data_IF_253474367824
#
_entry.id   IF_253474367824
#
_cell.length_a   1.000
_cell.length_b   1.000
_cell.length_c   1.000
_cell.angle_alpha   90.00
_cell.angle_beta   90.00
_cell.angle_gamma   90.00
#
_symmetry.space_group_name_H-M   'P 1'
#
loop_
_entity.id
_entity.type
_entity.pdbx_description
1 polymer ?
#
# COMPACT_ATOMS: atom_id res chain seq x y z
N UNK A 1 28.70 -11.82 18.56
CA UNK A 1 27.79 -10.92 16.95
C UNK A 1 28.84 -10.34 16.20
N UNK A 2 28.50 -10.91 14.98
CA UNK A 2 29.40 -10.81 13.84
C UNK A 2 29.13 -9.30 13.32
N UNK A 3 29.80 -8.57 12.53
CA UNK A 3 29.10 -7.36 11.86
C UNK A 3 28.31 -7.31 10.71
N UNK A 4 28.42 -7.83 10.57
CA UNK A 4 26.78 -8.65 9.28
C UNK A 4 25.87 -8.95 10.05
N UNK A 5 25.90 -10.15 11.03
CA UNK A 5 24.49 -10.24 11.99
C UNK A 5 24.32 -9.02 12.96
N UNK A 6 25.22 -8.10 13.11
CA UNK A 6 24.40 -6.64 13.83
C UNK A 6 23.57 -6.17 12.71
N UNK A 7 24.06 -6.05 11.32
CA UNK A 7 23.79 -5.20 10.20
C UNK A 7 22.37 -5.75 9.47
N UNK A 8 22.59 -7.16 9.37
CA UNK A 8 21.20 -8.07 9.00
C UNK A 8 19.87 -7.23 10.36
N UNK A 9 20.13 -7.53 11.46
CA UNK A 9 19.20 -7.23 12.24
C UNK A 9 18.69 -5.43 12.66
N UNK A 10 19.85 -5.11 12.51
CA UNK A 10 19.75 -3.08 12.44
C UNK A 10 18.86 -2.69 10.94
N UNK A 11 18.92 -4.06 9.53
CA UNK A 11 18.38 -3.39 8.47
C UNK A 11 16.87 -4.27 8.49
N UNK A 12 16.70 -5.31 9.81
CA UNK A 12 15.06 -5.69 9.94
C UNK A 12 14.87 -4.47 10.93
N UNK A 13 15.30 -4.00 11.73
CA UNK A 13 14.56 -3.10 12.65
C UNK A 13 14.61 -2.09 11.26
N UNK A 14 15.22 -1.38 11.04
CA UNK A 14 14.93 0.39 10.17
C UNK A 14 13.70 -0.63 9.18
N UNK A 15 13.46 -1.04 8.90
CA UNK A 15 12.54 -2.20 7.73
C UNK A 15 11.13 -2.04 8.64
N UNK A 16 11.25 -2.20 9.83
CA UNK A 16 10.04 -2.19 10.59
C UNK A 16 9.86 -0.84 11.34
N UNK A 17 10.65 -0.07 11.31
CA UNK A 17 10.16 1.44 11.84
C UNK A 17 10.09 2.46 10.49
N UNK A 18 10.26 1.77 9.25
CA UNK A 18 9.45 2.74 7.98
C UNK A 18 8.94 2.11 8.16
N UNK A 19 7.82 0.85 7.88
CA UNK A 19 6.92 0.53 7.42
C UNK A 19 5.65 0.84 8.53
N UNK A 20 6.13 1.26 9.62
CA UNK A 20 5.10 1.84 10.53
C UNK A 20 5.20 3.65 10.11
N UNK A 21 5.47 3.88 9.23
CA UNK A 21 5.63 5.14 8.71
C UNK A 21 5.45 5.26 7.51
N UNK A 22 4.52 4.18 6.66
CA UNK A 22 4.50 3.86 5.75
C UNK A 22 5.60 4.17 4.62
N UNK A 23 6.33 4.15 5.08
CA UNK A 23 7.63 4.25 3.77
C UNK A 23 8.14 2.68 3.13
N UNK A 24 7.23 2.61 2.23
CA UNK A 24 7.36 1.15 1.71
C UNK A 24 8.79 0.85 0.61
N UNK A 25 9.05 2.33 -0.17
CA UNK A 25 10.47 2.31 -0.60
C UNK A 25 11.86 1.67 -0.20
N UNK A 26 12.10 2.69 1.55
CA UNK A 26 12.84 2.20 2.46
C UNK A 26 12.46 0.54 2.72
N UNK A 27 11.38 -0.07 3.25
CA UNK A 27 11.48 -1.32 3.46
C UNK A 27 11.53 -2.72 2.39
N UNK A 28 11.61 -1.87 1.05
CA UNK A 28 12.35 -2.60 -0.40
C UNK A 28 13.98 -2.26 -0.24
N UNK A 29 14.59 -0.74 0.41
CA UNK A 29 15.86 -0.86 0.22
C UNK A 29 16.15 -2.12 1.24
N UNK A 30 16.04 -1.66 2.36
CA UNK A 30 16.34 -2.52 3.84
C UNK A 30 16.27 -3.92 3.62
N UNK A 31 15.21 -4.42 2.84
CA UNK A 31 15.15 -6.07 2.88
C UNK A 31 16.20 -6.52 1.56
N UNK A 32 16.36 -5.79 0.82
CA UNK A 32 17.44 -5.49 -0.74
C UNK A 32 18.38 -6.00 -0.09
N UNK A 33 19.59 -4.99 0.69
CA UNK A 33 20.15 -4.71 1.23
C UNK A 33 20.53 -6.32 1.86
N UNK A 34 19.60 -6.28 3.16
CA UNK A 34 19.34 -7.69 3.60
C UNK A 34 19.83 -8.87 3.12
N UNK A 35 18.91 -9.27 2.37
CA UNK A 35 19.58 -10.21 1.23
C UNK A 35 20.36 -10.45 0.54
N UNK A 36 21.14 -9.65 0.68
CA UNK A 36 22.64 -9.54 -0.06
C UNK A 36 23.56 -9.92 1.26
N UNK A 37 22.96 -9.79 2.55
CA UNK A 37 24.34 -9.88 3.81
C UNK A 37 23.50 -11.79 4.32
N UNK A 38 22.45 -12.01 3.73
CA UNK A 38 21.74 -13.51 4.17
C UNK A 38 22.43 -14.36 3.26
N UNK A 39 22.95 -14.12 1.84
CA UNK A 39 23.47 -14.79 1.39
C UNK A 39 25.05 -15.23 1.56
N UNK A 40 25.69 -14.26 1.98
CA UNK A 40 27.10 -14.44 2.70
C UNK A 40 27.21 -14.85 3.77
N UNK A 41 25.83 -14.44 4.72
CA UNK A 41 26.19 -15.22 6.07
C UNK A 41 25.86 -16.25 6.47
N UNK A 42 26.88 -16.94 7.31
CA UNK A 42 26.10 -18.83 7.48
C UNK A 42 25.26 -18.96 8.48
N UNK A 43 24.03 -19.60 8.60
CA UNK A 43 22.64 -19.56 9.11
C UNK A 43 22.88 -19.73 10.39
N UNK A 44 24.20 -20.73 10.80
CA UNK A 44 24.06 -21.37 11.97
C UNK A 44 24.86 -20.02 13.44
N UNK A 45 24.75 -18.99 12.70
CA UNK A 45 25.28 -17.35 13.15
C UNK A 45 24.35 -16.67 13.45
N UNK A 46 22.90 -17.07 12.81
CA UNK A 46 22.10 -15.80 12.74
C UNK A 46 21.04 -16.14 14.28
N UNK A 47 20.46 -14.91 14.80
CA UNK A 47 19.16 -14.81 15.40
C UNK A 47 17.98 -14.81 14.86
N UNK A 48 18.06 -16.30 14.68
CA UNK A 48 16.75 -16.63 13.57
C UNK A 48 15.73 -16.42 14.65
N UNK A 49 15.27 -16.96 15.61
CA UNK A 49 14.25 -15.98 16.23
C UNK A 49 13.82 -14.75 16.43
N UNK A 50 14.53 -14.09 16.08
CA UNK A 50 13.87 -13.25 16.54
C UNK A 50 14.05 -11.80 14.59
N UNK A 51 14.96 -12.62 14.39
CA UNK A 51 14.56 -12.02 12.83
C UNK A 51 13.43 -12.81 12.54
N UNK A 52 12.55 -14.10 12.78
CA UNK A 52 11.63 -14.45 11.93
C UNK A 52 10.55 -14.09 12.98
N UNK A 53 10.30 -13.59 14.31
CA UNK A 53 9.25 -12.58 14.60
C UNK A 53 9.25 -11.53 14.11
N UNK A 54 10.21 -10.55 14.07
CA UNK A 54 10.56 -8.83 13.39
C UNK A 54 10.04 -9.23 11.51
N UNK A 55 10.48 -10.30 11.16
CA UNK A 55 10.02 -10.30 9.82
C UNK A 55 8.46 -10.66 9.81
N UNK A 56 8.03 -11.70 10.56
CA UNK A 56 6.29 -11.95 10.82
C UNK A 56 5.15 -10.48 11.09
N UNK A 57 5.78 -9.93 12.29
CA UNK A 57 5.24 -8.23 12.46
C UNK A 57 5.89 -7.50 11.14
N UNK A 58 6.71 -7.30 10.69
CA UNK A 58 6.37 -6.43 9.55
C UNK A 58 5.33 -7.31 8.07
N UNK A 59 5.30 -8.58 8.18
CA UNK A 59 4.52 -8.86 7.07
C UNK A 59 3.07 -8.67 7.67
N UNK A 60 2.51 -8.45 8.86
CA UNK A 60 1.12 -8.49 9.10
C UNK A 60 0.69 -7.32 8.76
N UNK A 61 2.07 -6.32 9.15
CA UNK A 61 1.89 -4.79 8.47
C UNK A 61 1.75 -4.46 7.15
N UNK A 62 2.30 -5.10 6.68
CA UNK A 62 1.81 -5.39 5.19
C UNK A 62 0.51 -5.94 4.35
N UNK A 63 0.11 -6.71 5.36
CA UNK A 63 -1.00 -7.47 4.83
C UNK A 63 -2.13 -6.65 5.31
N UNK A 64 -1.95 -5.42 6.31
CA UNK A 64 -2.60 -4.61 6.87
C UNK A 64 -2.92 -3.35 6.03
N UNK A 65 -1.60 -2.70 5.50
CA UNK A 65 -1.51 -1.70 4.38
C UNK A 65 -1.96 -2.15 3.34
N UNK A 66 -1.70 -3.68 2.55
CA UNK A 66 -2.86 -3.80 1.61
C UNK A 66 -4.42 -3.91 1.57
N UNK A 67 -5.07 -4.70 2.68
CA UNK A 67 -6.15 -4.06 2.78
C UNK A 67 -6.98 -2.91 2.65
N UNK A 68 -6.44 -1.42 3.68
CA UNK A 68 -6.84 -0.81 3.38
C UNK A 68 -6.33 -0.03 2.16
N UNK A 69 -5.24 -0.17 1.47
CA UNK A 69 -5.46 0.67 -0.43
C UNK A 69 -6.55 -0.36 -0.65
N UNK A 70 -6.66 -1.75 -0.80
CA UNK A 70 -7.81 -2.19 -1.63
C UNK A 70 -9.31 -1.52 -1.44
N UNK A 71 -9.36 -1.44 0.18
CA UNK A 71 -10.81 -0.47 0.84
C UNK A 71 -11.13 1.05 -0.43
N UNK A 72 -9.37 1.45 -0.21
CA UNK A 72 -9.62 2.94 -0.64
C UNK A 72 -9.70 3.08 -1.92
N UNK A 73 -9.38 1.63 -2.76
CA UNK A 73 -9.36 1.42 -4.42
C UNK A 73 -10.90 1.33 -4.45
N UNK A 74 -11.51 0.80 -4.10
CA UNK A 74 -13.27 0.54 -4.35
C UNK A 74 -13.78 1.26 -4.14
N UNK A 75 -13.56 2.28 -2.82
CA UNK A 75 -14.08 3.81 -2.67
C UNK A 75 -13.41 4.93 -4.48
N UNK A 76 -12.37 5.03 -4.14
CA UNK A 76 -12.32 5.49 -5.54
C UNK A 76 -13.23 5.28 -6.90
N UNK A 77 -12.79 4.17 -6.70
CA UNK A 77 -14.09 3.46 -7.79
C UNK A 77 -15.32 4.03 -8.19
N UNK A 78 -15.79 3.82 -6.68
CA UNK A 78 -17.41 4.35 -6.61
C UNK A 78 -17.43 5.40 -6.55
N UNK A 79 -16.79 6.28 -5.93
CA UNK A 79 -17.21 8.01 -5.92
C UNK A 79 -16.77 8.09 -7.58
N UNK A 80 -15.69 8.00 -8.86
CA UNK A 80 -15.51 7.94 -10.44
C UNK A 80 -16.90 7.85 -11.05
N UNK A 81 -17.73 6.22 -10.40
CA UNK A 81 -18.67 5.91 -11.51
C UNK A 81 -19.71 7.35 -11.46
N UNK A 82 -19.69 7.92 -9.69
CA UNK A 82 -21.14 8.15 -9.29
C UNK A 82 -20.85 9.90 -10.25
N UNK A 83 -19.25 10.45 -9.91
CA UNK A 83 -19.10 11.35 -10.64
C UNK A 83 -19.59 11.30 -12.49
N UNK A 84 -19.15 10.07 -13.04
CA UNK A 84 -19.15 10.31 -14.43
C UNK A 84 -20.83 9.86 -14.83
N UNK A 85 -21.84 9.39 -13.46
CA UNK A 85 -23.57 9.59 -14.06
C UNK A 85 -24.11 10.51 -13.61
N UNK A 86 -23.45 11.15 -12.71
CA UNK A 86 -24.14 12.77 -12.12
C UNK A 86 -23.87 13.48 -13.45
N UNK A 87 -22.61 13.98 -14.67
CA UNK A 87 -22.12 14.07 -15.20
C UNK A 87 -23.23 14.00 -16.70
N UNK A 88 -23.16 12.74 -16.83
CA UNK A 88 -24.41 12.23 -18.23
C UNK A 88 -25.88 12.85 -17.74
N UNK A 89 -26.71 12.67 -16.59
CA UNK A 89 -27.36 13.36 -15.69
C UNK A 89 -27.56 14.77 -16.26
N UNK A 90 -26.61 15.29 -16.21
CA UNK A 90 -26.37 17.43 -16.55
C UNK A 90 -26.23 17.59 -17.87
N UNK A 91 -25.19 16.46 -18.68
CA UNK A 91 -25.36 16.59 -20.17
C UNK A 91 -26.75 16.07 -21.04
N UNK A 92 -27.85 15.32 -20.27
CA UNK A 92 -29.15 15.04 -20.57
C UNK A 92 -30.28 15.89 -20.37
N UNK A 93 -29.85 17.16 -19.75
CA UNK A 93 -31.08 18.25 -19.59
C UNK A 93 -31.77 18.54 -20.48
N UNK A 94 -32.71 18.48 -21.31
CA UNK A 94 -33.77 18.62 -22.09
C UNK A 94 -33.31 20.15 -22.55
N UNK A 95 -33.15 20.19 -23.78
CA UNK A 95 -32.89 21.71 -24.73
C UNK A 95 -34.70 21.94 -25.30
N UNK A 96 -34.77 23.06 -24.55
CA UNK A 96 -35.93 23.48 -25.16
C UNK A 96 -37.66 23.64 -24.30
N UNK A 97 -38.42 24.54 -23.57
CA UNK A 97 -39.68 24.33 -23.48
C UNK A 97 -39.77 25.52 -25.21
N UNK A 98 -40.63 24.64 -25.47
CA UNK A 98 -41.38 25.87 -26.92
C UNK A 98 -42.21 24.83 -27.78
N UNK A 99 -43.70 24.85 -28.10
CA UNK A 99 -44.65 26.05 -27.55
C UNK A 99 -45.87 25.25 -27.67
N UNK A 100 -46.86 25.82 -26.72
CA UNK A 100 -48.24 25.63 -26.33
C UNK A 100 -48.70 26.42 -27.10
N UNK A 101 -49.70 26.18 -28.16
CA UNK A 101 -50.98 26.77 -28.93
C UNK A 101 -52.01 26.43 -28.35
N UNK A 102 -52.42 27.19 -27.80
CA UNK A 102 -53.84 27.80 -27.33
C UNK A 102 -54.19 28.31 -28.70
N UNK A 103 -55.14 27.27 -29.68
CA UNK A 103 -56.28 28.33 -30.50
C UNK A 103 -57.51 28.23 -29.93
N UNK A 104 -57.87 29.51 -30.52
CA UNK A 104 -58.58 30.39 -30.26
C UNK A 104 -60.13 30.38 -30.90
#
# INVERSE_FOLDING_TARGET
MSESQAEIVRLTKAAGEAAQQGRWDQVIQSYSERGLLLASTPASTLPTDELLRMDGELRDRIHTAQAVLEDLLVEAQMTKRKVQELRQCLTVQPSRPGAVSIEA
#
